data_IF_349269746321
#
_entry.id   IF_349269746321
#
_cell.length_a   1.000
_cell.length_b   1.000
_cell.length_c   1.000
_cell.angle_alpha   90.00
_cell.angle_beta   90.00
_cell.angle_gamma   90.00
#
_symmetry.space_group_name_H-M   'P 1'
#
loop_
_entity.id
_entity.type
_entity.pdbx_description
1 polymer ?
#
# COMPACT_ATOMS: atom_id res chain seq x y z
N UNK A 1 -20.78 -7.41 42.30
CA UNK A 1 -20.62 -7.22 41.04
C UNK A 1 -19.92 -6.08 40.27
N UNK A 2 -19.85 -5.15 41.18
CA UNK A 2 -19.18 -3.90 40.77
C UNK A 2 -17.19 -4.51 40.33
N UNK A 3 -16.94 -5.00 41.55
CA UNK A 3 -15.42 -5.64 40.85
C UNK A 3 -15.20 -6.02 39.59
N UNK A 4 -16.38 -6.49 38.65
CA UNK A 4 -16.16 -7.89 38.34
C UNK A 4 -16.16 -6.85 36.49
N UNK A 5 -17.23 -5.74 36.84
CA UNK A 5 -17.51 -4.66 35.78
C UNK A 5 -16.43 -3.74 35.36
N UNK A 6 -15.37 -3.53 36.51
CA UNK A 6 -14.03 -2.81 36.83
C UNK A 6 -13.12 -3.78 35.65
N UNK A 7 -12.81 -4.91 36.15
CA UNK A 7 -12.20 -5.59 35.46
C UNK A 7 -12.00 -5.77 33.99
N UNK A 8 -13.48 -5.99 33.72
CA UNK A 8 -13.64 -6.09 32.49
C UNK A 8 -13.61 -4.74 31.86
N UNK A 9 -14.09 -3.70 32.00
CA UNK A 9 -13.41 -2.45 31.52
C UNK A 9 -12.35 -2.22 31.79
N UNK A 10 -11.42 -2.39 32.44
CA UNK A 10 -9.94 -2.32 32.13
C UNK A 10 -9.45 -3.35 31.16
N UNK A 11 -9.86 -4.45 30.85
CA UNK A 11 -10.17 -5.25 29.96
C UNK A 11 -9.83 -4.78 28.60
N UNK A 12 -11.08 -4.06 28.51
CA UNK A 12 -11.21 -3.49 27.19
C UNK A 12 -10.98 -2.28 27.10
N UNK A 13 -10.04 -0.73 27.99
CA UNK A 13 -9.46 -0.25 27.72
C UNK A 13 -8.15 -1.01 27.13
N UNK A 14 -7.35 -1.93 27.57
CA UNK A 14 -6.04 -2.55 27.65
C UNK A 14 -6.12 -3.19 26.24
N UNK A 15 -7.26 -3.78 25.90
CA UNK A 15 -6.96 -4.40 24.68
C UNK A 15 -7.44 -2.87 23.47
N UNK A 16 -7.75 -2.16 23.51
CA UNK A 16 -7.99 -1.08 23.15
C UNK A 16 -6.63 0.27 22.52
N UNK A 17 -5.56 -0.01 23.98
CA UNK A 17 -4.33 0.75 23.69
C UNK A 17 -3.41 -0.59 22.98
N UNK A 18 -4.02 -2.16 23.09
CA UNK A 18 -3.10 -3.10 22.49
C UNK A 18 -2.81 -2.78 20.56
N UNK A 19 -4.32 -2.65 20.54
CA UNK A 19 -4.59 -2.38 18.81
C UNK A 19 -4.15 -1.50 18.46
N UNK A 20 -4.22 0.19 19.05
CA UNK A 20 -3.56 1.45 18.89
C UNK A 20 -2.57 1.00 18.09
N UNK A 21 -1.25 0.51 19.35
CA UNK A 21 -0.24 0.36 19.08
C UNK A 21 0.70 -0.23 18.33
N UNK A 22 -0.43 -1.54 17.79
CA UNK A 22 0.12 -2.85 16.81
C UNK A 22 -0.63 -2.42 14.85
N UNK A 23 -1.71 -1.55 15.24
CA UNK A 23 -2.42 -1.56 14.08
C UNK A 23 -1.28 -0.79 12.55
N UNK A 24 -0.65 0.35 12.94
CA UNK A 24 0.06 0.83 11.84
C UNK A 24 1.43 -0.17 11.47
N UNK A 25 1.66 -0.83 12.20
CA UNK A 25 2.61 -1.85 11.31
C UNK A 25 2.38 -3.15 10.76
N UNK A 26 0.80 -3.13 10.77
CA UNK A 26 0.08 -4.01 9.82
C UNK A 26 -0.48 -3.34 8.62
N UNK A 27 -0.23 -2.04 8.06
CA UNK A 27 -0.79 -1.42 7.12
C UNK A 27 0.38 -1.49 5.99
N UNK A 28 1.39 -1.11 6.04
CA UNK A 28 2.49 -1.67 4.98
C UNK A 28 3.26 -2.62 5.54
N UNK A 29 3.85 -3.70 4.45
CA UNK A 29 4.43 -4.37 4.01
C UNK A 29 6.12 -4.11 3.55
N UNK A 30 7.16 -4.32 4.36
CA UNK A 30 8.41 -3.82 3.88
C UNK A 30 9.19 -4.69 3.51
N UNK A 31 9.91 -5.52 2.16
CA UNK A 31 10.37 -6.21 2.15
C UNK A 31 11.92 -5.97 1.66
N UNK A 32 12.69 -6.44 1.82
CA UNK A 32 14.57 -5.98 1.91
C UNK A 32 14.77 -6.47 0.30
N UNK A 33 14.69 -6.11 -0.95
CA UNK A 33 15.37 -6.73 -2.46
C UNK A 33 16.40 -7.27 -2.01
N UNK A 34 16.78 -8.58 -2.76
CA UNK A 34 17.97 -8.91 -3.00
C UNK A 34 19.09 -7.81 -4.27
N UNK A 35 18.05 -7.65 -4.78
CA UNK A 35 18.74 -6.87 -6.38
C UNK A 35 18.85 -5.41 -6.09
N UNK A 36 19.59 -5.35 -6.96
CA UNK A 36 19.54 -3.53 -7.12
C UNK A 36 18.19 -2.67 -7.43
N UNK A 37 18.08 -1.62 -7.70
CA UNK A 37 16.65 -0.55 -7.92
C UNK A 37 16.07 -0.81 -8.98
N UNK A 38 16.82 -0.84 -9.52
CA UNK A 38 16.48 -1.31 -11.83
C UNK A 38 15.85 -2.69 -12.59
N UNK A 39 17.33 -3.46 -11.22
CA UNK A 39 16.48 -4.88 -11.51
C UNK A 39 15.51 -5.33 -10.62
N UNK A 40 15.63 -4.77 -9.28
CA UNK A 40 13.80 -4.74 -8.23
C UNK A 40 12.78 -4.63 -9.54
N UNK A 41 12.88 -3.10 -10.00
CA UNK A 41 11.72 -2.34 -10.83
C UNK A 41 11.42 -3.59 -11.90
N UNK A 42 12.43 -4.28 -12.73
CA UNK A 42 12.35 -4.57 -13.99
C UNK A 42 11.82 -6.39 -13.50
N UNK A 43 11.98 -6.67 -12.59
CA UNK A 43 11.60 -7.97 -11.83
C UNK A 43 9.88 -8.18 -11.57
N UNK A 44 9.74 -7.09 -10.59
CA UNK A 44 8.34 -6.90 -10.51
C UNK A 44 7.68 -6.71 -11.62
N UNK A 45 8.00 -5.52 -12.73
CA UNK A 45 7.24 -5.26 -13.96
C UNK A 45 7.06 -6.85 -14.77
N UNK A 46 8.21 -7.47 -14.86
CA UNK A 46 7.68 -9.15 -15.23
C UNK A 46 6.99 -9.74 -14.47
N UNK A 47 7.04 -10.12 -13.66
CA UNK A 47 6.56 -10.97 -12.64
C UNK A 47 4.38 -10.73 -12.83
N UNK A 48 4.91 -9.34 -12.43
CA UNK A 48 3.14 -8.90 -12.81
C UNK A 48 2.51 -9.21 -14.04
N UNK A 49 3.47 -8.54 -15.32
CA UNK A 49 2.97 -8.45 -16.85
C UNK A 49 2.32 -10.62 -16.85
N UNK A 50 3.28 -11.55 -16.04
CA UNK A 50 3.02 -13.03 -16.10
C UNK A 50 1.73 -13.30 -15.51
N UNK A 51 1.03 -12.46 -14.17
CA UNK A 51 -0.29 -12.72 -13.77
C UNK A 51 -1.16 -12.41 -14.43
N UNK A 52 -2.10 -13.00 -14.81
CA UNK A 52 -3.35 -13.30 -15.10
C UNK A 52 -4.14 -12.13 -14.91
N UNK A 53 -4.80 -10.96 -15.71
CA UNK A 53 -5.45 -10.12 -15.56
C UNK A 53 -4.85 -9.00 -14.58
N UNK A 54 -3.35 -8.95 -14.40
CA UNK A 54 -2.83 -7.79 -14.10
C UNK A 54 -2.00 -7.25 -14.84
N UNK A 55 -1.74 -5.65 -14.75
CA UNK A 55 -1.42 -4.57 -15.56
C UNK A 55 -0.35 -3.52 -15.07
N UNK A 56 0.36 -3.51 -15.37
CA UNK A 56 1.56 -2.12 -15.17
C UNK A 56 0.72 -0.44 -15.87
N UNK A 57 0.11 0.00 -15.43
CA UNK A 57 -0.69 0.88 -16.30
C UNK A 57 0.49 2.58 -16.21
N UNK A 58 1.00 2.29 -15.14
CA UNK A 58 2.30 3.29 -15.28
C UNK A 58 3.42 2.75 -13.73
N UNK A 59 4.58 3.20 -14.39
CA UNK A 59 5.84 3.50 -13.17
C UNK A 59 6.01 5.27 -12.81
N UNK A 60 6.52 5.80 -11.92
CA UNK A 60 6.79 7.03 -11.16
C UNK A 60 7.63 6.47 -10.74
N UNK A 61 8.94 7.36 -11.48
CA UNK A 61 9.93 7.48 -10.99
C UNK A 61 10.17 9.20 -10.22
N UNK A 62 9.92 9.20 -8.66
CA UNK A 62 10.00 10.07 -8.00
C UNK A 62 11.57 10.99 -8.42
N UNK A 63 12.44 9.92 -7.81
CA UNK A 63 13.74 10.30 -8.53
C UNK A 63 13.90 11.34 -9.39
N UNK A 64 13.62 10.79 -10.57
CA UNK A 64 13.85 11.69 -11.85
C UNK A 64 13.16 12.88 -11.66
N UNK A 65 11.60 13.19 -11.37
CA UNK A 65 10.13 13.73 -11.53
C UNK A 65 11.04 15.37 -10.21
N UNK A 66 11.56 14.74 -9.03
CA UNK A 66 11.93 15.63 -8.39
C UNK A 66 13.66 16.52 -9.02
N UNK A 67 14.51 15.83 -10.10
CA UNK A 67 15.48 16.00 -10.04
C UNK A 67 15.36 17.04 -11.29
N UNK A 68 14.24 16.51 -12.64
CA UNK A 68 14.00 17.32 -12.99
C UNK A 68 13.01 18.89 -12.82
N UNK A 69 12.62 18.47 -11.42
CA UNK A 69 12.23 19.94 -11.23
C UNK A 69 12.95 21.01 -10.27
N UNK A 70 14.33 20.50 -10.02
CA UNK A 70 15.11 21.60 -9.57
C UNK A 70 15.46 21.22 -8.18
N UNK A 71 14.80 20.79 -7.31
CA UNK A 71 14.92 20.17 -6.28
C UNK A 71 16.02 19.42 -5.72
N UNK A 72 16.81 19.52 -6.45
CA UNK A 72 18.53 18.84 -5.71
C UNK A 72 18.32 17.51 -6.02
N UNK A 73 19.62 16.57 -5.86
CA UNK A 73 19.86 14.98 -5.76
C UNK A 73 19.20 14.34 -4.59
N UNK A 74 18.39 13.43 -5.03
CA UNK A 74 17.42 12.06 -3.96
C UNK A 74 18.01 10.21 -4.23
N UNK A 75 17.92 10.13 -3.22
CA UNK A 75 17.85 8.63 -3.74
C UNK A 75 16.70 7.73 -4.46
N UNK A 76 17.16 6.99 -5.35
CA UNK A 76 16.36 6.12 -6.09
C UNK A 76 14.64 5.98 -5.22
N UNK A 77 14.00 6.71 -5.32
CA UNK A 77 12.76 5.89 -5.00
C UNK A 77 11.54 5.77 -6.37
N UNK A 78 10.49 5.65 -6.07
CA UNK A 78 9.38 5.29 -7.50
C UNK A 78 8.34 4.58 -6.80
N UNK A 79 7.14 4.14 -7.41
CA UNK A 79 6.36 3.63 -7.43
C UNK A 79 5.56 2.62 -8.68
N UNK A 80 5.61 1.77 -8.89
CA UNK A 80 4.83 1.06 -9.60
C UNK A 80 3.21 0.39 -9.36
N UNK A 81 2.63 1.22 -10.11
CA UNK A 81 1.25 1.28 -10.12
C UNK A 81 0.71 0.21 -10.50
N UNK A 82 -0.07 -0.81 -10.14
CA UNK A 82 -0.17 -2.07 -10.59
C UNK A 82 -2.35 -1.85 -10.86
N UNK A 83 -2.73 -2.77 -11.34
CA UNK A 83 -4.36 -3.06 -12.01
C UNK A 83 -4.73 -4.13 -12.11
N UNK A 84 -5.86 -4.65 -11.71
CA UNK A 84 -6.13 -5.73 -12.21
C UNK A 84 -7.89 -5.38 -12.58
N UNK A 85 -8.22 -4.83 -13.90
CA UNK A 85 -9.57 -4.35 -14.58
C UNK A 85 -10.36 -5.28 -14.19
N UNK A 86 -10.53 -6.52 -13.69
CA UNK A 86 -11.58 -7.27 -13.71
C UNK A 86 -12.39 -6.91 -12.26
N UNK A 87 -11.12 -6.97 -11.10
CA UNK A 87 -11.41 -6.16 -9.81
C UNK A 87 -12.22 -5.01 -9.74
N UNK A 88 -11.16 -4.33 -10.45
CA UNK A 88 -11.49 -2.45 -10.54
C UNK A 88 -12.90 -2.65 -11.31
N UNK A 89 -13.43 -3.23 -12.49
CA UNK A 89 -14.53 -2.93 -12.92
C UNK A 89 -15.88 -3.44 -12.49
N UNK A 90 -15.79 -4.21 -11.54
CA UNK A 90 -16.37 -5.23 -9.89
C UNK A 90 -16.70 -3.99 -8.85
N UNK A 91 -15.54 -3.35 -8.42
CA UNK A 91 -16.05 -2.70 -7.64
C UNK A 91 -16.55 -1.10 -7.65
N UNK A 92 -16.11 -0.79 -9.11
CA UNK A 92 -16.86 0.47 -9.43
C UNK A 92 -18.50 0.27 -10.19
N UNK A 93 -18.62 -0.75 -10.19
CA UNK A 93 -19.61 -1.06 -10.54
C UNK A 93 -20.81 -0.39 -9.77
N UNK A 94 -20.46 0.08 -8.79
CA UNK A 94 -21.50 0.39 -7.47
C UNK A 94 -20.63 2.12 -7.13
N UNK A 95 -21.68 2.66 -7.68
CA UNK A 95 -21.45 4.41 -7.49
C UNK A 95 -21.12 4.76 -6.46
N UNK A 96 -21.63 3.82 -5.40
CA UNK A 96 -21.08 4.34 -3.71
C UNK A 96 -19.51 4.15 -3.78
N UNK A 97 -18.95 3.01 -4.60
CA UNK A 97 -17.76 2.87 -4.33
C UNK A 97 -16.52 3.81 -5.24
N UNK A 98 -16.96 4.27 -6.22
CA UNK A 98 -16.42 5.43 -6.76
C UNK A 98 -15.92 6.11 -6.17
N UNK A 99 -15.69 6.60 -4.91
CA UNK A 99 -14.58 7.19 -4.13
C UNK A 99 -13.35 6.43 -3.79
N UNK A 100 -13.22 5.37 -4.34
CA UNK A 100 -11.89 4.81 -4.00
C UNK A 100 -11.16 4.53 -4.95
N UNK A 101 -11.39 5.34 -6.37
CA UNK A 101 -10.28 5.66 -7.03
C UNK A 101 -9.28 6.46 -6.68
N UNK A 102 -9.37 6.94 -5.60
CA UNK A 102 -8.21 7.76 -4.77
C UNK A 102 -7.14 6.95 -4.48
N UNK A 103 -7.51 5.97 -4.31
CA UNK A 103 -6.56 5.12 -4.04
C UNK A 103 -6.19 3.74 -4.90
N UNK A 104 -6.91 3.60 -6.39
CA UNK A 104 -6.41 2.80 -7.28
C UNK A 104 -5.22 3.45 -7.86
N UNK A 105 -4.52 3.11 -8.63
CA UNK A 105 -4.98 1.71 -9.78
C UNK A 105 -5.20 0.31 -9.44
#
# INVERSE_FOLDING_TARGET
MAKNILWMLSGMVLMGIVVWFTMPSLMLFEHKSPLNYEETVAALNDVIKKKENWKVPKNFDFQKNIQDSGHGPIDSVGTVAICNPLYASRILEDDQNRKVTAFMP
#
